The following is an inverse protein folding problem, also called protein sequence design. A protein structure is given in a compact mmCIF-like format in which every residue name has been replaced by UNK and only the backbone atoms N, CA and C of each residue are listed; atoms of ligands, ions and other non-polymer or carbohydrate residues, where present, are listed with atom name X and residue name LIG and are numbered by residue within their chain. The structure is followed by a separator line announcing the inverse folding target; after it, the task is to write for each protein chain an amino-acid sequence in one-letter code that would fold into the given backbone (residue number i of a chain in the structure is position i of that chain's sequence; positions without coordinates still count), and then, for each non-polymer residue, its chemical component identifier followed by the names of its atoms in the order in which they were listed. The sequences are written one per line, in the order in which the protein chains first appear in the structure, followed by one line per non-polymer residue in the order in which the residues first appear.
data_IF_014214136758
#
_entry.id   IF_014214136758
#
_cell.length_a   1.000
_cell.length_b   1.000
_cell.length_c   1.000
_cell.angle_alpha   90.00
_cell.angle_beta   90.00
_cell.angle_gamma   90.00
#
_symmetry.space_group_name_H-M   'P 1'
#
loop_
_entity.id
_entity.type
_entity.pdbx_description
1 polymer ?
#
# COMPACT_ATOMS: atom_id res chain seq x y z
N UNK A 1 -8.42 -9.99 -24.64
CA UNK A 1 -8.42 -10.02 -23.28
C UNK A 1 -9.50 -9.41 -21.86
N UNK A 2 -9.50 -10.51 -21.09
CA UNK A 2 -10.77 -10.39 -20.00
C UNK A 2 -10.56 -9.03 -18.97
N UNK A 3 -11.56 -8.27 -19.12
CA UNK A 3 -11.84 -7.47 -18.34
C UNK A 3 -11.59 -7.62 -16.95
N UNK A 4 -10.60 -6.36 -16.53
CA UNK A 4 -9.98 -6.88 -14.93
C UNK A 4 -11.26 -7.02 -13.98
N UNK A 5 -11.78 -5.58 -13.87
CA UNK A 5 -13.62 -5.12 -12.89
C UNK A 5 -14.25 -5.65 -13.85
N UNK A 6 -15.19 -6.16 -13.04
CA UNK A 6 -16.43 -6.97 -13.30
C UNK A 6 -17.68 -6.37 -12.43
N UNK A 7 -18.67 -5.43 -12.98
CA UNK A 7 -19.63 -5.44 -12.23
C UNK A 7 -20.52 -5.90 -12.30
N UNK A 8 -21.18 -6.31 -10.91
CA UNK A 8 -22.17 -7.01 -11.34
C UNK A 8 -23.77 -6.37 -10.88
N UNK A 9 -24.24 -5.41 -10.93
CA UNK A 9 -24.89 -4.61 -11.30
C UNK A 9 -25.78 -3.98 -9.80
N UNK A 10 -25.42 -4.58 -9.02
CA UNK A 10 -25.55 -4.73 -7.23
C UNK A 10 -25.23 -3.61 -6.56
N UNK A 11 -24.12 -3.44 -7.14
CA UNK A 11 -23.08 -2.06 -6.04
C UNK A 11 -21.91 -2.58 -5.64
N UNK A 12 -21.37 -4.22 -6.68
CA UNK A 12 -19.81 -4.78 -6.17
C UNK A 12 -19.42 -4.85 -7.28
N UNK A 13 -17.95 -5.01 -7.46
CA UNK A 13 -17.61 -5.22 -8.50
C UNK A 13 -16.56 -6.03 -8.08
N UNK A 14 -15.57 -7.29 -8.86
CA UNK A 14 -15.19 -8.45 -8.53
C UNK A 14 -13.88 -7.45 -9.34
N UNK A 15 -12.70 -7.64 -8.86
CA UNK A 15 -11.13 -7.47 -9.58
C UNK A 15 -10.41 -8.86 -9.88
N UNK A 16 -10.67 -9.07 -11.65
CA UNK A 16 -10.51 -10.27 -11.65
C UNK A 16 -9.02 -10.86 -11.71
N UNK A 17 -8.20 -9.91 -11.42
CA UNK A 17 -6.92 -10.08 -11.03
C UNK A 17 -6.46 -11.11 -9.95
N UNK A 18 -6.88 -9.92 -9.10
CA UNK A 18 -7.14 -10.43 -7.41
C UNK A 18 -7.94 -11.31 -6.64
N UNK A 19 -9.20 -11.94 -7.60
CA UNK A 19 -10.41 -12.56 -7.42
C UNK A 19 -11.40 -12.22 -5.73
N UNK A 20 -10.87 -10.56 -5.41
CA UNK A 20 -11.46 -9.81 -4.62
C UNK A 20 -12.55 -8.98 -5.01
N UNK A 21 -13.59 -9.14 -4.08
CA UNK A 21 -14.62 -8.42 -4.49
C UNK A 21 -14.61 -7.00 -3.58
N UNK A 22 -15.02 -5.71 -4.31
CA UNK A 22 -14.93 -4.30 -3.95
C UNK A 22 -16.35 -4.08 -3.93
N UNK A 23 -17.16 -3.09 -2.72
CA UNK A 23 -18.13 -2.06 -2.85
C UNK A 23 -17.73 -1.27 -4.20
N UNK A 24 -18.28 -0.77 -5.05
CA UNK A 24 -18.38 0.02 -6.33
C UNK A 24 -18.09 1.35 -5.92
N UNK A 25 -19.32 2.02 -4.59
CA UNK A 25 -19.02 3.42 -4.05
C UNK A 25 -18.25 3.28 -3.09
N UNK A 26 -17.20 4.44 -3.25
CA UNK A 26 -16.10 5.01 -2.42
C UNK A 26 -16.41 5.98 -1.43
N UNK A 27 -17.85 6.63 -1.44
CA UNK A 27 -18.42 7.56 -0.49
C UNK A 27 -18.78 7.36 0.56
N UNK A 28 -18.37 6.04 0.67
CA UNK A 28 -18.99 5.89 2.12
C UNK A 28 -20.28 6.03 2.32
N UNK A 29 -21.54 5.44 1.53
CA UNK A 29 -22.83 5.58 1.74
C UNK A 29 -23.17 5.29 2.53
N UNK A 30 -24.24 6.27 3.23
CA UNK A 30 -25.59 5.31 4.28
C UNK A 30 -25.83 4.39 4.32
N UNK A 31 -26.09 3.55 5.55
CA UNK A 31 -26.62 2.78 5.99
C UNK A 31 -27.88 2.73 7.03
N UNK A 32 -28.49 1.81 6.97
CA UNK A 32 -29.52 1.80 8.24
C UNK A 32 -29.07 1.55 9.45
N UNK A 33 -29.14 3.27 9.72
CA UNK A 33 -29.14 3.87 11.42
C UNK A 33 -27.05 3.60 11.84
N UNK A 34 -26.67 4.09 10.51
CA UNK A 34 -25.22 4.47 9.99
C UNK A 34 -24.84 5.56 9.36
N UNK A 35 -24.31 6.50 9.59
CA UNK A 35 -24.40 7.72 9.02
C UNK A 35 -22.98 7.10 7.95
N UNK A 36 -22.84 7.85 6.73
CA UNK A 36 -22.00 7.60 5.44
C UNK A 36 -21.04 8.80 5.69
N UNK A 37 -20.14 8.97 4.87
CA UNK A 37 -18.90 9.65 4.78
C UNK A 37 -17.94 9.31 5.26
N UNK A 38 -17.00 10.37 5.41
CA UNK A 38 -15.51 10.12 6.14
C UNK A 38 -15.24 9.42 7.55
N UNK A 39 -14.89 9.00 7.81
CA UNK A 39 -14.75 8.04 9.28
C UNK A 39 -13.56 8.36 9.88
N UNK A 40 -12.83 8.25 11.48
CA UNK A 40 -11.73 8.32 12.07
C UNK A 40 -11.84 6.55 11.83
N UNK A 41 -10.42 6.46 12.04
CA UNK A 41 -9.73 4.71 11.56
C UNK A 41 -9.93 4.30 13.20
N UNK A 42 -9.83 4.63 14.52
CA UNK A 42 -10.43 4.14 15.69
C UNK A 42 -11.50 5.09 16.18
N UNK A 43 -11.74 4.24 17.37
CA UNK A 43 -13.02 5.38 17.98
C UNK A 43 -12.24 6.86 18.93
N UNK A 44 -13.34 7.61 19.06
CA UNK A 44 -12.13 9.12 19.66
C UNK A 44 -11.39 8.63 20.47
N UNK A 45 -10.11 8.92 20.75
CA UNK A 45 -9.53 8.89 21.92
C UNK A 45 -9.90 10.00 22.95
N UNK A 46 -9.07 10.39 23.68
CA UNK A 46 -9.06 11.31 24.63
C UNK A 46 -8.64 12.86 23.92
N UNK A 47 -8.81 13.82 24.18
CA UNK A 47 -8.12 15.31 23.69
C UNK A 47 -6.78 15.16 23.34
N UNK A 48 -6.45 15.82 21.54
CA UNK A 48 -5.32 15.77 21.36
C UNK A 48 -4.27 16.46 21.85
N UNK A 49 -2.65 15.77 21.77
CA UNK A 49 -1.65 16.33 22.42
C UNK A 49 -1.57 17.52 22.26
N UNK A 50 -1.00 18.52 23.31
CA UNK A 50 -1.09 20.03 22.72
C UNK A 50 -0.12 20.13 21.83
N UNK A 51 1.25 19.25 21.63
CA UNK A 51 2.11 19.29 20.91
C UNK A 51 1.94 17.90 19.64
N UNK A 52 0.54 18.38 18.78
CA UNK A 52 1.01 17.46 17.14
C UNK A 52 2.05 18.28 16.66
N UNK A 53 3.21 17.14 16.19
CA UNK A 53 4.10 17.85 15.23
C UNK A 53 3.39 17.54 13.88
N UNK A 54 3.29 18.84 13.58
CA UNK A 54 3.03 19.51 11.93
C UNK A 54 3.79 18.63 11.07
N UNK A 55 3.11 17.11 10.95
CA UNK A 55 3.56 16.56 10.07
C UNK A 55 2.33 17.29 9.04
N UNK A 56 3.22 17.28 7.52
CA UNK A 56 2.49 18.09 6.11
C UNK A 56 1.64 17.03 5.54
N UNK A 57 0.35 16.38 6.55
CA UNK A 57 -0.69 15.94 6.19
C UNK A 57 -1.57 16.56 5.58
N UNK A 58 -2.05 16.98 4.53
CA UNK A 58 -2.87 17.88 4.04
C UNK A 58 -4.34 18.08 4.18
N UNK A 59 -4.93 16.99 5.49
CA UNK A 59 -5.90 16.79 6.08
C UNK A 59 -6.73 18.29 6.74
N UNK A 60 -6.22 19.28 6.24
CA UNK A 60 -6.91 20.36 6.63
C UNK A 60 -8.31 21.08 5.83
N UNK A 61 -9.08 20.12 6.66
CA UNK A 61 -10.48 20.71 6.34
C UNK A 61 -11.17 20.21 7.67
N UNK A 62 -12.15 21.04 8.35
CA UNK A 62 -12.71 20.61 9.73
C UNK A 62 -13.79 19.21 9.14
N UNK A 63 -13.38 18.23 10.14
CA UNK A 63 -14.21 17.38 10.44
C UNK A 63 -15.71 17.40 9.64
N UNK A 64 -15.95 16.83 8.80
CA UNK A 64 -17.95 17.89 8.64
C UNK A 64 -18.32 16.78 9.80
N UNK A 65 -17.84 15.99 10.60
CA UNK A 65 -18.33 15.54 11.82
C UNK A 65 -18.02 15.68 12.65
N UNK A 66 -17.49 16.70 13.26
CA UNK A 66 -17.66 17.27 15.06
C UNK A 66 -18.79 17.92 15.29
N UNK A 67 -19.43 17.02 16.29
CA UNK A 67 -19.97 17.81 17.15
C UNK A 67 -19.59 19.19 17.53
N UNK A 68 -20.99 20.01 18.26
CA UNK A 68 -20.50 21.71 18.44
C UNK A 68 -19.77 21.45 19.59
N UNK A 69 -19.17 20.70 19.99
CA UNK A 69 -17.76 20.84 20.86
C UNK A 69 -16.78 20.31 20.31
N UNK A 70 -16.69 19.76 19.00
CA UNK A 70 -15.26 20.31 18.46
C UNK A 70 -14.73 17.99 18.90
N UNK A 71 -15.84 17.44 18.79
CA UNK A 71 -15.60 15.87 18.77
C UNK A 71 -16.13 15.18 17.72
N UNK A 72 -15.75 14.22 17.38
CA UNK A 72 -15.82 13.23 16.15
C UNK A 72 -17.10 12.69 16.46
N UNK A 73 -18.17 12.33 15.81
CA UNK A 73 -19.71 11.77 15.93
C UNK A 73 -19.20 10.71 15.56
N UNK A 74 -19.10 9.72 16.70
CA UNK A 74 -19.63 8.61 17.52
C UNK A 74 -18.77 7.00 16.46
N UNK A 75 -18.41 7.12 15.05
CA UNK A 75 -18.54 5.95 14.46
C UNK A 75 -17.10 5.99 13.85
N UNK A 76 -16.21 5.08 13.81
CA UNK A 76 -15.05 4.38 12.88
C UNK A 76 -15.40 3.22 12.35
N UNK A 77 -14.58 3.55 11.53
CA UNK A 77 -14.26 2.54 9.91
C UNK A 77 -14.90 1.10 10.16
N UNK A 78 -14.32 0.41 11.48
CA UNK A 78 -14.72 -0.92 11.83
C UNK A 78 -16.78 -0.43 12.42
N UNK A 79 -17.06 0.42 12.75
CA UNK A 79 -18.43 0.30 13.06
C UNK A 79 -18.89 0.45 11.41
N UNK A 80 -18.65 1.16 10.72
CA UNK A 80 -19.28 1.01 9.73
C UNK A 80 -19.25 -0.08 8.98
N UNK A 81 -17.95 -1.02 8.93
CA UNK A 81 -18.23 -2.03 8.28
C UNK A 81 -19.11 -3.25 8.95
N UNK A 82 -19.33 -3.07 10.30
CA UNK A 82 -20.25 -4.06 10.79
C UNK A 82 -21.66 -3.79 10.65
N UNK A 83 -21.79 -2.23 10.35
CA UNK A 83 -23.08 -1.55 10.26
C UNK A 83 -23.52 -2.43 8.64
N UNK A 84 -22.43 -2.37 7.69
CA UNK A 84 -22.76 -3.06 6.35
C UNK A 84 -22.99 -4.39 6.26
N UNK A 85 -22.06 -5.07 6.96
CA UNK A 85 -22.69 -6.81 7.35
C UNK A 85 -23.99 -7.02 8.08
N UNK A 86 -24.16 -6.20 9.14
CA UNK A 86 -25.81 -6.12 9.60
C UNK A 86 -26.55 -6.16 8.84
N UNK A 87 -26.22 -5.12 7.41
CA UNK A 87 -27.73 -4.66 6.47
C UNK A 87 -27.39 -6.30 5.28
N UNK A 88 -26.18 -6.65 5.37
CA UNK A 88 -25.98 -7.98 4.40
C UNK A 88 -26.11 -7.18 2.76
N UNK A 89 -25.36 -6.41 3.00
CA UNK A 89 -25.12 -5.40 1.65
C UNK A 89 -24.78 -6.29 0.40
N UNK A 90 -25.61 -6.18 -0.83
CA UNK A 90 -25.24 -7.39 -1.79
C UNK A 90 -25.54 -8.47 -1.58
N UNK A 91 -26.46 -8.96 -0.35
CA UNK A 91 -26.19 -10.35 0.13
C UNK A 91 -25.32 -11.19 0.88
N UNK A 92 -23.93 -10.27 1.01
CA UNK A 92 -22.93 -10.56 1.77
C UNK A 92 -23.08 -9.64 3.36
N UNK A 93 -21.94 -10.77 4.02
CA UNK A 93 -22.18 -10.10 5.49
C UNK A 93 -20.67 -10.53 6.09
N UNK A 94 -19.40 -10.92 4.90
CA UNK A 94 -18.10 -11.00 5.52
C UNK A 94 -17.73 -9.52 4.60
N UNK A 95 -18.43 -8.87 4.64
CA UNK A 95 -17.18 -7.02 4.04
C UNK A 95 -16.56 -7.06 5.05
N UNK A 96 -15.72 -6.53 4.74
CA UNK A 96 -14.19 -6.11 6.05
C UNK A 96 -13.29 -5.00 5.62
N UNK A 97 -12.54 -4.21 6.16
CA UNK A 97 -11.57 -3.00 5.61
C UNK A 97 -10.70 -3.70 4.61
N UNK A 98 -10.19 -3.01 3.82
CA UNK A 98 -8.89 -3.82 2.87
C UNK A 98 -7.72 -3.79 3.81
N UNK A 99 -6.56 -4.52 4.11
CA UNK A 99 -5.00 -3.92 4.15
C UNK A 99 -4.86 -3.22 3.07
N UNK A 100 -3.15 -2.82 3.45
CA UNK A 100 -2.49 -1.69 2.73
C UNK A 100 -2.08 -2.48 1.18
N UNK A 101 -1.99 -3.59 1.28
CA UNK A 101 -1.68 -4.23 -0.03
C UNK A 101 -2.83 -4.22 -0.57
N UNK A 102 -4.13 -4.80 -0.42
CA UNK A 102 -5.34 -5.08 -1.16
C UNK A 102 -5.71 -3.70 -1.62
N UNK A 103 -5.94 -2.82 -0.88
CA UNK A 103 -6.45 -1.21 -1.15
C UNK A 103 -5.01 -0.20 -2.44
N UNK A 104 -3.90 -0.50 -1.79
CA UNK A 104 -2.55 -0.01 -3.23
C UNK A 104 -2.55 -0.91 -4.59
N UNK A 105 -3.77 -2.50 -4.36
CA UNK A 105 -3.82 -2.70 -5.54
C UNK A 105 -4.65 -2.32 -7.03
N UNK A 106 -5.86 -1.43 -6.31
CA UNK A 106 -6.64 -0.62 -7.10
C UNK A 106 -5.85 0.29 -7.92
N UNK A 107 -4.65 0.59 -7.39
CA UNK A 107 -3.98 1.63 -8.50
C UNK A 107 -3.48 1.75 -9.71
N UNK A 108 -3.90 2.21 -10.52
CA UNK A 108 -3.17 2.27 -11.60
C UNK A 108 -2.13 3.16 -11.98
N UNK A 109 -0.43 3.08 -11.94
CA UNK A 109 0.42 4.10 -12.09
C UNK A 109 0.65 4.49 -13.41
N UNK A 110 0.35 3.75 -14.45
CA UNK A 110 0.54 4.10 -16.11
C UNK A 110 -0.64 5.31 -16.14
N UNK A 111 -1.40 5.77 -15.12
CA UNK A 111 -1.58 6.58 -15.69
C UNK A 111 -1.78 8.05 -14.81
N UNK A 112 -2.37 9.23 -15.08
CA UNK A 112 -1.98 10.33 -14.65
C UNK A 112 -3.16 10.14 -13.36
N UNK A 113 -4.65 10.09 -13.75
CA UNK A 113 -5.75 10.03 -12.53
C UNK A 113 -5.96 8.47 -12.37
N UNK A 114 -5.33 8.06 -11.34
CA UNK A 114 -5.72 6.68 -10.98
C UNK A 114 -7.40 6.12 -10.59
N UNK A 115 -7.70 7.42 -9.70
CA UNK A 115 -9.42 7.68 -9.51
C UNK A 115 -10.12 7.74 -10.91
N UNK A 116 -9.60 8.21 -11.95
CA UNK A 116 -10.61 8.21 -13.19
C UNK A 116 -11.22 6.80 -13.83
N UNK A 117 -9.81 6.39 -13.93
CA UNK A 117 -9.63 4.76 -14.51
C UNK A 117 -10.83 4.04 -13.76
N UNK A 118 -10.26 4.18 -12.25
CA UNK A 118 -11.31 3.45 -11.84
C UNK A 118 -12.87 3.56 -11.66
N UNK A 119 -13.15 4.66 -11.96
CA UNK A 119 -14.62 5.49 -12.50
C UNK A 119 -14.87 4.83 -13.84
N UNK A 120 -14.07 5.11 -14.55
CA UNK A 120 -14.26 3.96 -16.48
C UNK A 120 -14.68 3.00 -16.01
N UNK A 121 -14.83 1.91 -14.26
CA UNK A 121 -14.21 0.64 -14.55
C UNK A 121 -15.32 0.00 -13.36
N UNK A 122 -16.30 1.32 -13.22
CA UNK A 122 -18.09 0.95 -12.70
C UNK A 122 -17.48 1.04 -11.02
N UNK A 123 -16.43 1.34 -10.82
CA UNK A 123 -16.47 2.24 -9.50
C UNK A 123 -17.01 3.71 -9.41
N UNK A 124 -17.35 4.58 -8.53
CA UNK A 124 -17.81 5.36 -8.18
C UNK A 124 -17.71 6.18 -7.11
N UNK A 125 -17.91 7.17 -7.09
CA UNK A 125 -17.86 8.31 -5.93
C UNK A 125 -15.65 8.15 -5.14
N UNK A 126 -15.21 7.83 -6.01
CA UNK A 126 -13.43 7.91 -5.87
C UNK A 126 -13.39 9.40 -6.21
N UNK A 127 -13.55 10.43 -5.31
CA UNK A 127 -12.93 11.68 -5.68
C UNK A 127 -11.84 12.02 -5.64
N UNK A 128 -11.30 13.50 -6.15
CA UNK A 128 -9.67 14.03 -6.43
C UNK A 128 -9.12 13.98 -4.48
N UNK A 129 -10.08 14.62 -3.68
CA UNK A 129 -9.68 14.80 -2.33
C UNK A 129 -10.18 13.32 -1.00
N UNK A 130 -10.43 12.25 -2.21
CA UNK A 130 -10.83 11.23 -0.77
C UNK A 130 -9.17 10.82 -0.61
N UNK A 131 -9.26 10.54 0.42
CA UNK A 131 -8.09 9.20 1.80
C UNK A 131 -9.17 7.94 1.89
N UNK A 132 -8.25 6.77 1.58
CA UNK A 132 -9.10 5.64 1.42
C UNK A 132 -8.66 4.35 3.18
N UNK A 133 -9.16 4.24 4.12
CA UNK A 133 -8.47 4.09 4.71
C UNK A 133 -8.03 2.33 4.67
N UNK A 134 -7.31 1.64 5.08
CA UNK A 134 -6.59 0.76 5.24
C UNK A 134 -6.85 0.06 6.70
N UNK A 135 -7.32 -1.42 6.49
CA UNK A 135 -6.59 -2.11 8.04
C UNK A 135 -5.21 -1.89 8.78
N UNK A 136 -4.15 -1.74 7.75
CA UNK A 136 -2.68 -1.53 8.45
C UNK A 136 -2.72 -0.38 9.18
N UNK A 137 -2.27 -1.08 10.36
CA UNK A 137 -1.44 -0.13 11.65
C UNK A 137 -0.12 0.16 10.60
N UNK A 138 0.07 1.70 11.17
CA UNK A 138 1.72 1.53 11.18
C UNK A 138 2.43 0.91 12.49
N UNK A 139 3.16 0.59 12.26
CA UNK A 139 3.69 -0.51 13.21
C UNK A 139 5.04 0.75 14.05
N UNK A 140 5.63 1.53 13.69
CA UNK A 140 6.20 2.28 14.32
C UNK A 140 5.51 3.56 14.99
N UNK A 141 4.82 3.44 14.29
CA UNK A 141 3.52 4.68 15.22
C UNK A 141 2.42 4.28 15.04
N UNK A 142 1.88 3.69 15.98
CA UNK A 142 0.40 2.71 15.73
C UNK A 142 -0.47 4.09 16.16
N UNK A 143 -0.11 4.80 16.52
CA UNK A 143 -1.35 6.06 16.41
C UNK A 143 -1.59 6.19 15.29
N UNK A 144 -1.08 5.79 14.12
CA UNK A 144 -1.53 5.97 12.53
C UNK A 144 -1.89 4.80 12.35
N UNK A 145 -2.58 5.00 10.86
CA UNK A 145 -3.05 3.75 10.25
C UNK A 145 -2.67 4.34 8.76
N UNK A 146 -2.18 2.98 7.54
CA UNK A 146 -2.03 3.12 6.33
C UNK A 146 -3.28 3.62 5.80
N UNK A 147 -2.67 4.30 4.78
CA UNK A 147 -4.13 4.90 3.70
C UNK A 147 -3.43 5.00 2.39
N UNK A 148 -4.63 5.20 1.01
CA UNK A 148 -4.39 5.58 -0.33
C UNK A 148 -5.14 6.35 -0.45
N UNK A 149 -4.41 7.25 -1.57
CA UNK A 149 -5.56 8.44 -2.35
C UNK A 149 -5.42 8.25 -3.47
N UNK A 150 -6.11 7.86 -4.73
CA UNK A 150 -6.06 7.45 -6.23
C UNK A 150 -5.78 8.27 -6.85
N UNK A 151 -5.42 9.96 -6.34
CA UNK A 151 -5.00 11.03 -6.61
C UNK A 151 -3.44 10.73 -7.81
N UNK A 152 -3.25 11.43 -8.70
CA UNK A 152 -1.91 12.07 -9.01
C UNK A 152 -1.16 10.54 -9.52
N UNK A 153 -1.96 9.60 -10.12
CA UNK A 153 -1.13 8.10 -9.90
C UNK A 153 -1.30 6.90 -9.06
N UNK A 154 -1.77 7.65 -7.68
CA UNK A 154 -2.35 7.17 -6.28
C UNK A 154 -0.83 6.99 -5.52
N UNK A 155 -0.71 6.89 -4.26
CA UNK A 155 0.21 6.82 -3.13
C UNK A 155 -0.25 6.48 -2.20
N UNK A 156 0.34 5.74 -1.38
CA UNK A 156 0.22 5.32 -0.10
C UNK A 156 1.03 6.04 1.30
N UNK A 157 0.07 6.39 2.25
CA UNK A 157 0.84 7.22 3.28
C UNK A 157 0.08 7.07 4.72
N UNK A 158 0.83 7.77 5.67
CA UNK A 158 -0.19 7.27 6.56
C UNK A 158 -0.71 8.58 7.53
N UNK A 159 -1.29 8.14 8.56
CA UNK A 159 -2.40 9.31 9.22
C UNK A 159 -3.03 8.93 10.41
N UNK A 160 -2.99 9.93 11.32
CA UNK A 160 -3.45 9.79 12.79
C UNK A 160 -4.91 9.27 12.35
N UNK A 161 -4.81 7.93 13.69
CA UNK A 161 -5.96 7.19 13.45
C UNK A 161 -7.30 8.50 14.26
N UNK A 162 -7.26 8.73 15.17
CA UNK A 162 -8.02 9.84 15.99
C UNK A 162 -8.39 11.09 15.41
N UNK A 163 -7.95 11.86 14.56
CA UNK A 163 -7.28 12.65 14.50
C UNK A 163 -7.71 13.30 12.69
N UNK A 164 -7.82 12.03 11.51
CA UNK A 164 -8.00 11.77 10.26
C UNK A 164 -9.45 11.40 9.83
N UNK A 165 -10.19 11.66 9.32
CA UNK A 165 -11.56 11.21 9.12
C UNK A 165 -11.33 10.50 7.47
N UNK A 166 -11.20 9.51 7.12
CA UNK A 166 -11.33 9.46 5.55
C UNK A 166 -12.60 8.17 4.73
N UNK A 167 -12.09 7.78 3.82
CA UNK A 167 -13.25 6.96 3.40
C UNK A 167 -13.07 5.21 3.82
N UNK A 168 -14.37 4.27 3.83
CA UNK A 168 -14.17 3.27 3.05
C UNK A 168 -14.52 2.54 2.48
N UNK A 169 -13.28 2.04 1.91
CA UNK A 169 -14.35 1.12 0.14
C UNK A 169 -13.90 -0.16 0.74
N UNK A 170 -14.76 -1.02 1.06
CA UNK A 170 -15.20 -2.41 1.73
C UNK A 170 -14.69 -3.42 0.76
N UNK A 171 -14.19 -4.41 0.92
CA UNK A 171 -13.34 -5.77 0.26
C UNK A 171 -13.88 -6.81 0.81
N UNK A 172 -14.18 -7.76 -0.16
CA UNK A 172 -14.49 -9.42 0.62
C UNK A 172 -13.62 -10.03 -0.33
N UNK A 173 -13.63 -11.40 0.36
CA UNK A 173 -12.85 -12.77 -0.71
C UNK A 173 -11.90 -12.39 -0.12
N UNK A 174 -10.70 -13.71 -0.26
CA UNK A 174 -9.36 -14.65 0.29
C UNK A 174 -8.07 -14.25 -0.93
N UNK A 175 -8.36 -13.19 -1.56
CA UNK A 175 -7.25 -12.63 -2.63
C UNK A 175 -6.41 -13.65 -3.46
N UNK A 176 -7.58 -14.64 -3.63
CA UNK A 176 -8.15 -16.23 -4.81
C UNK A 176 -7.43 -15.80 -6.76
N UNK A 177 -7.25 -14.71 -6.46
CA UNK A 177 -7.13 -14.52 -8.43
C UNK A 177 -5.88 -14.90 -8.74
N UNK A 178 -5.53 -14.71 -10.03
CA UNK A 178 -4.16 -15.15 -10.72
C UNK A 178 -2.85 -14.19 -9.65
N UNK A 179 -3.24 -12.78 -9.99
CA UNK A 179 -2.02 -11.80 -8.88
C UNK A 179 -2.79 -12.15 -7.39
N UNK A 180 -1.40 -12.79 -6.73
CA UNK A 180 -1.45 -13.14 -5.15
C UNK A 180 -0.80 -11.69 -4.76
N UNK A 181 -1.64 -11.15 -4.18
CA UNK A 181 -1.24 -10.32 -3.37
C UNK A 181 -0.24 -10.62 -1.89
N UNK A 182 0.72 -10.40 -1.16
CA UNK A 182 0.96 -10.67 -0.26
C UNK A 182 0.36 -9.96 1.03
N UNK A 183 0.77 -10.89 2.15
CA UNK A 183 0.30 -10.21 3.11
C UNK A 183 0.88 -9.32 3.76
N UNK A 184 0.73 -8.22 4.78
CA UNK A 184 1.64 -6.90 4.69
C UNK A 184 2.73 -7.00 6.21
N UNK A 185 2.23 -8.40 6.75
CA UNK A 185 3.69 -9.11 7.71
C UNK A 185 3.10 -8.44 9.61
N UNK A 186 1.73 -7.25 8.99
CA UNK A 186 1.18 -7.35 10.60
C UNK A 186 0.53 -8.28 10.90
N UNK A 187 0.95 -8.71 12.54
CA UNK A 187 0.59 -10.03 13.25
C UNK A 187 0.12 -9.13 14.92
N UNK A 188 -0.41 -7.75 14.92
CA UNK A 188 -0.32 -7.62 15.87
C UNK A 188 -1.83 -6.75 15.39
N UNK A 189 -2.82 -6.22 16.48
CA UNK A 189 -4.08 -5.43 16.43
C UNK A 189 -3.54 -4.54 17.55
N UNK A 190 -4.04 -3.11 17.30
CA UNK A 190 -4.19 -1.89 18.21
C UNK A 190 -5.14 -1.72 18.70
N UNK A 191 -5.54 -1.70 19.90
CA UNK A 191 -6.52 -1.21 20.57
C UNK A 191 -6.67 0.15 20.76
N UNK A 192 -7.52 1.01 21.17
CA UNK A 192 -7.73 2.28 21.53
C UNK A 192 -6.55 3.07 22.07
N UNK A 193 -6.01 2.24 23.26
CA UNK A 193 -4.94 2.52 24.04
C UNK A 193 -3.88 2.41 23.73
N UNK A 194 -3.74 2.02 22.27
CA UNK A 194 -2.48 1.62 21.16
C UNK A 194 -1.75 0.42 22.10
N UNK A 195 -1.91 -0.45 22.88
CA UNK A 195 -1.29 -1.05 23.25
C UNK A 195 -1.74 -2.09 22.41
N UNK A 196 -0.47 -2.87 21.49
CA UNK A 196 -0.24 -3.93 20.73
C UNK A 196 -0.61 -5.57 21.37
N UNK A 197 -1.94 -6.18 21.05
CA UNK A 197 -2.01 -6.94 21.14
C UNK A 197 -2.17 -8.59 20.07
N UNK A 198 -1.58 -9.46 20.60
CA UNK A 198 -1.39 -10.46 19.58
C UNK A 198 -2.83 -10.99 19.60
N UNK A 199 -3.62 -10.50 18.99
CA UNK A 199 -5.02 -11.65 18.71
C UNK A 199 -5.05 -11.43 17.17
N UNK A 200 -4.58 -13.11 17.14
CA UNK A 200 -5.73 -14.33 16.06
C UNK A 200 -7.05 -14.53 16.36
N UNK A 201 -7.25 -14.39 17.99
CA UNK A 201 -8.53 -14.73 18.21
C UNK A 201 -9.67 -14.08 18.31
N UNK A 202 -10.29 -13.48 16.91
CA UNK A 202 -10.94 -12.52 16.70
C UNK A 202 -11.48 -11.76 17.46
N UNK A 203 -10.40 -10.84 18.34
CA UNK A 203 -10.76 -9.73 18.84
C UNK A 203 -10.39 -8.68 18.59
N UNK A 204 -9.39 -8.73 17.69
CA UNK A 204 -8.65 -7.92 16.74
C UNK A 204 -9.90 -6.71 15.73
N UNK A 205 -11.16 -7.41 16.00
CA UNK A 205 -12.52 -6.38 14.55
C UNK A 205 -12.26 -6.39 13.47
N UNK A 206 -11.78 -6.99 12.78
CA UNK A 206 -11.16 -7.18 11.08
C UNK A 206 -9.45 -6.34 11.24
N UNK A 207 -8.84 -6.15 12.29
CA UNK A 207 -7.57 -5.05 11.81
C UNK A 207 -6.93 -6.14 11.13
N UNK A 208 -5.74 -5.97 10.48
CA UNK A 208 -4.78 -6.42 9.46
C UNK A 208 -3.97 -7.62 9.82
N UNK A 209 -3.79 -7.33 11.76
CA UNK A 209 -3.24 -8.36 12.63
C UNK A 209 -4.03 -9.13 12.72
N UNK A 210 -5.00 -9.08 13.03
CA UNK A 210 -6.42 -10.20 13.19
C UNK A 210 -6.33 -10.91 12.17
N UNK A 211 -7.03 -10.34 11.17
CA UNK A 211 -7.43 -11.19 9.75
C UNK A 211 -6.09 -11.87 8.76
N UNK A 212 -4.71 -11.08 8.76
CA UNK A 212 -4.04 -11.35 7.87
C UNK A 212 -3.74 -11.94 6.36
N UNK A 213 -5.01 -11.14 5.97
CA UNK A 213 -5.41 -12.20 4.54
C UNK A 213 -4.38 -11.19 3.51
N UNK A 214 -4.04 -12.59 2.31
CA UNK A 214 -2.92 -12.32 1.57
C UNK A 214 -2.65 -13.40 1.29
N UNK A 215 -1.33 -13.63 0.62
CA UNK A 215 -0.79 -15.09 0.56
C UNK A 215 0.83 -14.56 1.70
N UNK A 216 1.06 -15.52 2.33
CA UNK A 216 1.96 -15.45 3.38
C UNK A 216 3.14 -15.50 2.89
N UNK A 217 4.21 -14.74 3.17
CA UNK A 217 5.87 -14.42 2.64
C UNK A 217 6.39 -15.52 2.61
N UNK A 218 6.66 -16.30 1.60
CA UNK A 218 7.14 -17.39 1.50
C UNK A 218 8.54 -17.10 2.04
N UNK A 219 8.82 -18.32 2.78
CA UNK A 219 10.11 -18.62 3.73
C UNK A 219 12.01 -18.28 2.76
N UNK A 220 11.20 -19.08 1.72
CA UNK A 220 12.49 -19.12 0.75
C UNK A 220 12.18 -17.84 -0.46
N UNK A 221 11.30 -17.27 -0.11
CA UNK A 221 11.35 -15.99 -0.96
C UNK A 221 12.49 -15.65 -1.86
N UNK A 222 13.78 -15.65 -0.70
CA UNK A 222 14.95 -14.44 -1.43
C UNK A 222 15.96 -15.62 -1.37
N UNK A 223 15.94 -15.88 -2.53
CA UNK A 223 17.65 -17.31 -2.65
C UNK A 223 18.80 -16.32 -3.19
N UNK A 224 19.97 -16.45 -2.09
CA UNK A 224 21.46 -15.99 -2.53
C UNK A 224 21.90 -16.87 -3.48
N UNK A 225 22.66 -16.06 -4.61
CA UNK A 225 23.59 -16.51 -5.41
C UNK A 225 24.72 -15.39 -5.57
N UNK A 226 25.86 -16.73 -5.55
CA UNK A 226 27.04 -16.46 -5.89
C UNK A 226 27.12 -15.70 -7.46
N UNK A 227 26.98 -14.42 -7.92
CA UNK A 227 27.11 -13.77 -9.35
C UNK A 227 28.97 -13.72 -9.63
N UNK A 228 29.73 -14.24 -8.67
CA UNK A 228 31.21 -14.40 -9.40
C UNK A 228 31.89 -13.09 -9.02
N UNK A 229 32.39 -12.52 -9.79
CA UNK A 229 32.80 -11.21 -10.43
C UNK A 229 32.47 -9.83 -10.10
N UNK A 230 31.15 -10.70 -10.61
CA UNK A 230 29.94 -9.28 -11.09
C UNK A 230 29.52 -8.79 -9.22
N UNK A 231 29.52 -9.85 -8.28
CA UNK A 231 28.78 -9.28 -6.92
C UNK A 231 27.54 -10.24 -6.70
N UNK A 232 27.21 -10.49 -5.25
CA UNK A 232 25.69 -11.12 -5.09
C UNK A 232 24.37 -10.79 -5.76
N UNK A 233 23.82 -11.69 -6.16
CA UNK A 233 22.59 -11.79 -6.76
C UNK A 233 21.55 -11.99 -6.19
N UNK A 234 20.34 -11.55 -5.43
CA UNK A 234 19.31 -12.24 -4.96
C UNK A 234 18.02 -12.30 -5.69
N UNK A 235 17.67 -14.06 -5.39
CA UNK A 235 16.64 -14.16 -6.82
C UNK A 235 14.95 -14.01 -5.32
N UNK A 236 14.25 -13.47 -6.37
CA UNK A 236 12.77 -13.28 -5.47
C UNK A 236 11.80 -14.07 -6.21
N UNK A 237 11.94 -15.51 -5.70
CA UNK A 237 10.75 -16.58 -5.75
C UNK A 237 9.65 -16.49 -6.49
N UNK A 238 9.33 -15.34 -5.55
CA UNK A 238 8.20 -15.44 -5.28
C UNK A 238 7.39 -14.06 -6.64
N UNK A 239 7.92 -13.22 -6.93
CA UNK A 239 8.05 -12.67 -7.78
C UNK A 239 8.27 -12.58 -9.77
N UNK A 240 9.51 -13.55 -9.19
CA UNK A 240 10.27 -13.75 -10.60
C UNK A 240 11.33 -12.94 -11.14
N UNK A 241 11.76 -12.40 -10.25
CA UNK A 241 13.19 -11.44 -10.34
C UNK A 241 13.81 -11.81 -9.95
N UNK A 242 15.11 -11.19 -10.17
CA UNK A 242 16.00 -11.26 -9.27
C UNK A 242 16.87 -9.77 -9.01
N UNK A 243 17.50 -9.40 -8.18
CA UNK A 243 17.83 -8.37 -7.53
C UNK A 243 19.58 -8.30 -7.54
N UNK A 244 20.00 -7.18 -8.22
CA UNK A 244 21.57 -6.82 -7.71
C UNK A 244 22.02 -6.54 -6.59
N UNK A 245 22.74 -5.98 -6.16
CA UNK A 245 23.36 -4.93 -4.64
C UNK A 245 22.51 -3.49 -5.28
N UNK A 246 22.40 -2.95 -4.44
CA UNK A 246 22.13 -1.37 -5.08
C UNK A 246 23.50 -0.69 -5.22
N UNK A 247 23.24 0.58 -6.17
CA UNK A 247 24.41 1.42 -6.24
C UNK A 247 24.34 2.75 -5.15
N UNK A 248 24.27 2.88 -4.31
CA UNK A 248 24.19 4.22 -3.46
C UNK A 248 24.46 5.37 -3.90
N UNK A 249 25.06 5.46 -5.21
CA UNK A 249 25.44 6.98 -5.68
C UNK A 249 24.36 7.47 -6.01
N UNK A 250 24.04 8.56 -5.62
CA UNK A 250 23.33 9.37 -5.92
C UNK A 250 23.31 10.12 -7.34
N UNK A 251 22.04 9.98 -8.20
CA UNK A 251 22.10 10.03 -9.62
C UNK A 251 20.86 10.78 -9.89
N UNK A 252 20.30 11.20 -10.75
CA UNK A 252 19.92 11.70 -11.61
C UNK A 252 18.74 10.75 -12.09
N UNK A 253 17.84 10.76 -12.19
CA UNK A 253 16.52 9.68 -12.87
C UNK A 253 16.69 9.44 -14.16
N UNK A 254 16.90 10.03 -14.84
CA UNK A 254 17.00 10.05 -16.59
C UNK A 254 18.78 9.06 -16.65
N UNK A 255 19.56 9.56 -16.26
CA UNK A 255 21.06 8.86 -15.32
C UNK A 255 20.87 7.44 -15.53
N UNK A 256 20.31 7.33 -14.24
CA UNK A 256 19.92 5.73 -13.69
C UNK A 256 19.38 4.60 -14.87
N UNK A 257 17.96 5.65 -15.24
CA UNK A 257 17.16 4.37 -16.16
C UNK A 257 18.42 3.56 -17.85
N UNK A 258 19.50 4.71 -17.71
CA UNK A 258 20.31 4.73 -19.07
C UNK A 258 21.63 3.90 -18.67
N UNK A 259 22.01 3.97 -17.13
CA UNK A 259 23.26 3.65 -17.01
C UNK A 259 23.26 2.14 -16.49
N UNK A 260 21.53 1.73 -15.84
CA UNK A 260 21.66 0.10 -15.39
C UNK A 260 21.31 -0.50 -16.56
N UNK A 261 20.92 -0.48 -17.42
CA UNK A 261 20.82 -1.74 -18.60
C UNK A 261 22.58 -1.90 -19.38
N UNK A 262 23.41 -0.98 -19.15
CA UNK A 262 24.36 -0.87 -19.57
C UNK A 262 25.53 -1.39 -18.97
N UNK A 263 25.76 -1.01 -17.57
CA UNK A 263 26.81 -1.39 -16.34
C UNK A 263 25.92 -2.59 -16.06
N UNK A 264 24.92 -3.00 -15.84
CA UNK A 264 24.59 -4.45 -15.59
C UNK A 264 24.41 -5.13 -16.38
N UNK A 265 24.57 -5.02 -17.48
CA UNK A 265 24.45 -6.26 -18.79
C UNK A 265 25.89 -8.08 -17.87
N UNK A 266 24.61 -8.68 -18.30
CA UNK A 266 25.85 -10.08 -17.44
C UNK A 266 25.86 -10.24 -16.28
N UNK A 267 25.58 -9.17 -15.54
CA UNK A 267 25.52 -9.32 -14.01
C UNK A 267 25.03 -10.35 -13.34
N UNK A 268 25.64 -11.01 -12.99
CA UNK A 268 25.23 -12.46 -12.55
C UNK A 268 25.08 -13.40 -13.37
N UNK A 269 25.48 -13.32 -14.62
CA UNK A 269 24.91 -14.51 -15.64
C UNK A 269 23.45 -13.67 -16.51
N UNK A 270 22.97 -12.99 -15.75
CA UNK A 270 22.10 -12.68 -16.11
C UNK A 270 21.31 -11.07 -16.94
N UNK A 271 20.90 -11.21 -17.86
CA UNK A 271 20.50 -9.65 -18.81
C UNK A 271 19.16 -9.39 -18.53
N UNK A 272 18.92 -7.98 -19.06
CA UNK A 272 17.45 -7.33 -18.18
C UNK A 272 17.60 -6.49 -17.37
N UNK A 273 18.53 -5.74 -16.95
CA UNK A 273 18.55 -5.33 -15.73
C UNK A 273 18.38 -3.76 -16.11
N UNK A 274 17.23 -3.41 -15.29
CA UNK A 274 16.59 -2.27 -15.00
C UNK A 274 16.36 -1.58 -14.03
N UNK A 275 15.54 -0.37 -13.72
CA UNK A 275 14.85 -0.11 -12.31
C UNK A 275 13.96 -0.47 -11.93
N UNK A 276 13.69 -0.94 -10.82
CA UNK A 276 12.12 -1.94 -10.58
C UNK A 276 11.23 -0.73 -10.48
N UNK A 277 9.84 -1.66 -10.78
CA UNK A 277 8.86 -0.89 -11.08
C UNK A 277 8.46 -0.47 -9.56
N UNK A 278 7.58 0.61 -9.44
CA UNK A 278 6.72 0.95 -7.99
C UNK A 278 6.52 -0.25 -7.52
N UNK A 279 5.63 -1.63 -7.79
CA UNK A 279 5.02 -2.25 -7.56
C UNK A 279 6.11 -3.34 -6.81
N UNK A 280 7.13 -3.24 -7.44
CA UNK A 280 8.28 -4.98 -7.55
C UNK A 280 9.02 -3.62 -6.16
N UNK A 281 9.25 -3.00 -5.63
CA UNK A 281 9.81 -2.10 -4.88
C UNK A 281 8.93 -2.23 -3.65
N UNK A 282 7.76 -1.97 -3.87
CA UNK A 282 6.43 -1.71 -2.28
C UNK A 282 6.54 -3.77 -1.91
N UNK A 283 6.67 -4.39 -3.04
CA UNK A 283 6.63 -5.86 -2.29
C UNK A 283 7.65 -6.31 -1.52
N UNK A 284 8.73 -5.70 -1.38
CA UNK A 284 9.91 -5.66 -0.40
C UNK A 284 9.46 -4.93 1.08
N UNK A 285 8.65 -4.05 1.40
CA UNK A 285 7.68 -3.70 2.33
C UNK A 285 7.54 -4.78 3.08
N UNK A 286 8.00 -4.33 4.79
CA UNK A 286 6.60 -5.51 5.71
C UNK A 286 6.38 -4.51 6.93
N UNK A 287 5.03 -4.25 6.18
CA UNK A 287 4.24 -3.34 7.27
C UNK A 287 4.33 -4.04 8.92
N UNK A 288 4.55 -4.96 9.12
CA UNK A 288 4.61 -5.29 10.67
C UNK A 288 5.71 -5.04 11.20
N UNK A 289 7.13 -4.47 10.57
CA UNK A 289 8.51 -4.58 10.46
C UNK A 289 8.70 -2.61 11.08
N UNK A 290 9.22 -2.02 11.85
CA UNK A 290 10.18 -1.19 12.00
C UNK A 290 11.37 -0.84 11.63
N UNK A 291 12.35 -2.11 10.89
CA UNK A 291 13.53 -1.98 10.39
C UNK A 291 13.43 -2.75 9.31
N UNK A 292 13.21 -2.50 7.67
CA UNK A 292 12.99 -3.04 7.16
C UNK A 292 14.23 -2.82 6.41
N UNK A 293 15.39 -2.37 6.41
CA UNK A 293 16.90 -2.51 6.17
C UNK A 293 17.25 -3.48 7.12
N UNK A 294 17.11 -3.51 7.84
CA UNK A 294 17.46 -4.92 8.83
C UNK A 294 17.10 -6.07 7.81
N UNK A 295 15.85 -6.22 8.06
CA UNK A 295 15.27 -7.11 7.08
C UNK A 295 15.92 -7.55 5.95
N UNK A 296 15.82 -6.70 4.78
CA UNK A 296 16.17 -6.41 3.54
C UNK A 296 18.35 -7.36 3.28
N UNK A 297 18.72 -6.57 4.74
CA UNK A 297 20.32 -7.51 4.80
C UNK A 297 20.21 -8.76 4.98
N UNK A 298 19.14 -9.24 6.16
CA UNK A 298 18.91 -10.31 6.54
C UNK A 298 18.45 -11.50 5.19
N UNK A 299 17.42 -10.68 4.45
CA UNK A 299 17.33 -11.40 3.31
C UNK A 299 18.42 -11.50 2.04
N UNK A 300 19.63 -10.84 2.48
CA UNK A 300 21.09 -11.12 1.67
C UNK A 300 20.96 -9.97 0.86
N UNK A 301 20.75 -8.85 0.80
CA UNK A 301 20.59 -7.50 -0.18
C UNK A 301 21.86 -7.04 0.95
N UNK A 302 22.66 -7.50 0.04
CA UNK A 302 24.13 -6.46 0.24
C UNK A 302 24.43 -4.59 0.00
N UNK A 303 24.65 -3.94 1.24
CA UNK A 303 24.91 -2.36 0.74
C UNK A 303 23.99 -1.66 0.43
N UNK A 304 22.12 -2.55 0.72
CA UNK A 304 21.58 -1.50 0.97
C UNK A 304 21.50 -0.26 2.08
N UNK A 305 21.07 0.64 2.11
CA UNK A 305 21.12 1.58 3.20
C UNK A 305 19.78 2.30 3.02
N UNK A 306 19.16 3.00 4.42
CA UNK A 306 18.26 4.20 4.42
C UNK A 306 18.37 5.25 3.52
N UNK A 307 18.11 5.04 2.33
CA UNK A 307 18.10 6.31 1.45
C UNK A 307 16.87 6.03 0.27
N UNK A 308 16.50 6.85 -0.36
CA UNK A 308 15.75 7.31 -1.75
C UNK A 308 16.19 6.46 -2.88
N UNK A 309 15.40 5.13 -3.57
CA UNK A 309 15.92 4.58 -4.41
C UNK A 309 14.83 5.19 -5.71
N UNK A 310 15.65 5.54 -6.81
CA UNK A 310 14.57 5.15 -7.92
C UNK A 310 14.05 4.04 -8.08
N UNK A 311 12.75 4.01 -8.62
CA UNK A 311 11.83 2.97 -9.81
C UNK A 311 11.88 3.58 -10.97
N UNK A 312 11.53 2.69 -11.58
CA UNK A 312 11.68 2.72 -13.13
C UNK A 312 10.12 3.05 -13.71
N UNK A 313 9.15 3.62 -12.89
CA UNK A 313 8.21 4.08 -12.95
C UNK A 313 7.52 5.58 -12.83
N UNK A 314 7.61 6.15 -13.74
CA UNK A 314 7.74 7.87 -14.51
C UNK A 314 6.33 7.98 -13.42
N UNK A 315 6.10 9.67 -12.89
CA UNK A 315 5.27 10.15 -12.43
C UNK A 315 4.19 10.52 -13.68
N UNK A 316 3.52 9.69 -13.73
CA UNK A 316 2.07 9.97 -15.23
C UNK A 316 1.56 11.27 -15.23
N UNK A 317 1.96 12.13 -14.14
CA UNK A 317 1.19 13.12 -14.13
C UNK A 317 1.84 14.30 -15.27
N UNK A 318 3.52 13.99 -15.33
CA UNK A 318 4.38 15.21 -15.41
C UNK A 318 5.70 13.86 -15.51
N UNK A 319 5.38 13.33 -17.07
CA UNK A 319 6.52 11.90 -16.76
C UNK A 319 7.96 12.66 -17.03
N UNK A 320 8.32 13.95 -17.90
CA UNK A 320 9.54 14.55 -18.59
C UNK A 320 9.97 15.24 -16.84
N UNK A 321 9.75 15.33 -15.87
CA UNK A 321 10.09 16.07 -15.01
C UNK A 321 10.28 15.41 -13.73
N UNK A 322 8.89 14.37 -13.75
CA UNK A 322 9.15 13.72 -12.06
C UNK A 322 8.89 12.11 -12.38
N UNK A 323 9.42 11.49 -11.48
CA UNK A 323 9.95 10.05 -11.36
C UNK A 323 9.32 10.10 -9.71
N UNK A 324 8.85 8.35 -9.22
CA UNK A 324 8.35 7.96 -8.72
C UNK A 324 9.83 7.70 -7.63
N UNK A 325 10.54 8.12 -6.58
CA UNK A 325 11.38 7.19 -5.75
C UNK A 325 10.42 6.38 -3.98
N UNK A 326 11.47 5.11 -3.55
CA UNK A 326 11.11 4.46 -3.01
C UNK A 326 12.23 4.88 -1.76
N UNK A 327 11.33 5.31 -0.32
CA UNK A 327 12.13 5.14 0.85
C UNK A 327 12.33 3.99 1.82
N UNK A 328 13.24 3.66 1.65
CA UNK A 328 13.38 2.18 2.75
C UNK A 328 13.07 2.17 4.18
N UNK A 329 13.40 3.90 4.72
CA UNK A 329 13.37 3.47 6.17
C UNK A 329 11.98 3.25 6.69
N UNK A 330 11.16 3.76 5.56
CA UNK A 330 9.58 3.51 6.26
C UNK A 330 8.73 3.39 4.81
N UNK A 331 9.12 2.44 4.03
CA UNK A 331 8.55 1.81 2.92
C UNK A 331 7.72 3.15 1.85
N UNK A 332 7.82 4.61 1.56
CA UNK A 332 6.80 5.16 1.37
C UNK A 332 7.61 5.63 0.32
N UNK A 333 6.88 6.39 -0.84
CA UNK A 333 6.88 6.94 -1.93
C UNK A 333 6.85 8.48 -1.92
N UNK A 334 8.48 8.74 -2.93
CA UNK A 334 8.28 10.15 -2.79
C UNK A 334 8.10 10.35 -4.56
N UNK A 335 7.19 11.57 -5.01
CA UNK A 335 7.45 12.01 -6.25
C UNK A 335 8.15 13.06 -6.28
N UNK A 336 9.67 12.75 -7.08
CA UNK A 336 10.79 13.63 -6.54
C UNK A 336 11.20 14.37 -8.11
N UNK A 337 11.70 15.25 -8.29
CA UNK A 337 12.43 15.90 -9.77
C UNK A 337 13.39 15.31 -10.26
N UNK A 338 13.32 15.36 -11.57
CA UNK A 338 14.66 14.66 -12.27
C UNK A 338 15.89 14.80 -11.93
N UNK A 339 16.02 16.38 -11.42
CA UNK A 339 17.25 16.83 -10.65
C UNK A 339 17.59 16.56 -9.44
N UNK A 340 16.43 15.52 -8.66
CA UNK A 340 16.98 14.71 -7.38
C UNK A 340 17.90 13.92 -7.51
N UNK A 341 18.31 13.55 -6.85
CA UNK A 341 19.50 12.36 -6.55
C UNK A 341 19.32 11.19 -5.74
N UNK A 342 18.92 9.84 -6.24
CA UNK A 342 18.37 8.99 -5.33
C UNK A 342 20.11 7.73 -5.38
N UNK A 343 19.74 6.87 -4.94
CA UNK A 343 20.34 5.45 -5.12
C UNK A 343 19.32 5.22 -6.54
N UNK A 344 20.08 3.52 -6.91
CA UNK A 344 19.86 2.70 -7.73
C UNK A 344 19.69 1.18 -7.33
N UNK A 345 18.45 0.65 -7.58
CA UNK A 345 18.69 -1.21 -7.37
C UNK A 345 18.24 -2.08 -8.26
N UNK A 346 19.17 -2.28 -9.34
CA UNK A 346 18.28 -3.12 -10.40
C UNK A 346 18.13 -4.18 -9.73
N UNK A 347 17.13 -4.44 -10.95
CA UNK A 347 16.11 -5.67 -10.78
C UNK A 347 16.12 -6.23 -12.43
N UNK A 348 16.12 -7.52 -12.50
CA UNK A 348 15.49 -8.02 -14.09
C UNK A 348 14.72 -9.59 -14.33
N UNK A 349 13.80 -9.82 -14.90
CA UNK A 349 13.53 -10.60 -15.02
C UNK A 349 14.13 -12.27 -14.06
N UNK A 350 13.83 -12.84 -13.79
CA UNK A 350 14.34 -14.03 -13.57
C UNK A 350 13.48 -16.00 -13.51
N UNK A 351 13.87 -16.25 -14.80
CA UNK A 351 13.11 -17.72 -14.93
C UNK A 351 12.69 -18.42 -13.78
N UNK A 352 10.93 -18.60 -13.43
CA UNK A 352 11.18 -19.85 -12.93
C UNK A 352 11.54 -20.89 -13.71
N UNK A 353 12.23 -22.37 -12.76
CA UNK A 353 11.69 -23.79 -13.20
C UNK A 353 10.37 -23.79 -13.64
N UNK A 354 10.22 -24.41 -14.91
CA UNK A 354 8.36 -24.54 -15.10
C UNK A 354 7.74 -26.13 -14.15
#
# INVERSE_FOLDING_TARGET
MSRRFIDHGDGTITDAETGLMWRADGGTPDLPGMPGGRKPWSGPLSAPPADLPTLRTGCYGPLPDLDLSGRPVGYAVFDYIDALNAAAFAGYADWRLPNVNELASLMNEAVPQSHLWLMENGFRNIETHCNFWSSTTCHGHPEQAWHVHFTNSGNVHTSCKAWCAHHVLPVRGLNSGPRRLLQTGQTLCYSADLVPQPLPDGSGRGQDGDLRLGTPRPADRFELRDGGASGRVVVDRFLGLAWASPLNLGMPWDAAVEMVPRCYAGYGGLDGWRLPEREELRSLTDYGCSNLLGLMQQAGFEDVRNVDYWTGTPYANDPDRYAWSFGLGWGLYGRERAGFRAGVWPVCPFPQPV
#
